data_IF_705913620918
#
_entry.id   IF_705913620918
#
_cell.length_a   1.000
_cell.length_b   1.000
_cell.length_c   1.000
_cell.angle_alpha   90.00
_cell.angle_beta   90.00
_cell.angle_gamma   90.00
#
_symmetry.space_group_name_H-M   'P 1'
#
loop_
_entity.id
_entity.type
_entity.pdbx_description
1 polymer ?
#
# COMPACT_ATOMS: atom_id res chain seq x y z
N UNK A 1 2.02 28.90 -3.18
CA UNK A 1 3.58 29.17 -3.95
C UNK A 1 3.12 30.07 -5.13
N UNK A 2 3.90 31.23 -5.49
CA UNK A 2 3.95 31.78 -6.93
C UNK A 2 4.67 30.87 -7.78
N UNK A 3 5.06 29.30 -8.52
CA UNK A 3 5.98 29.04 -9.55
C UNK A 3 4.58 29.16 -10.78
N UNK A 4 5.40 29.00 -11.78
CA UNK A 4 5.07 28.72 -13.24
C UNK A 4 5.46 27.31 -13.71
N UNK A 5 4.91 26.48 -14.01
CA UNK A 5 4.42 24.86 -14.40
C UNK A 5 5.02 25.06 -15.91
N UNK A 6 5.95 24.11 -16.38
CA UNK A 6 6.17 24.01 -17.66
C UNK A 6 5.98 22.37 -17.93
N UNK A 7 5.05 21.89 -18.82
CA UNK A 7 4.68 20.47 -19.05
C UNK A 7 5.35 20.16 -20.22
N UNK A 8 6.07 18.87 -20.26
CA UNK A 8 6.25 18.29 -21.60
C UNK A 8 6.28 16.53 -21.20
N UNK A 9 6.05 15.64 -22.51
CA UNK A 9 5.64 14.86 -22.34
C UNK A 9 6.78 13.57 -23.32
N UNK A 10 7.50 13.02 -23.00
CA UNK A 10 8.60 12.27 -23.87
C UNK A 10 8.09 11.24 -24.23
N UNK A 11 7.11 10.59 -24.10
CA UNK A 11 6.19 9.61 -25.02
C UNK A 11 7.54 8.18 -24.88
N UNK A 12 8.24 8.10 -23.50
CA UNK A 12 8.88 6.70 -23.66
C UNK A 12 10.43 7.34 -24.41
N UNK A 13 10.38 8.10 -24.97
CA UNK A 13 11.32 8.24 -25.67
C UNK A 13 12.64 9.58 -25.08
N UNK A 14 13.52 9.17 -25.67
CA UNK A 14 14.99 9.94 -24.54
C UNK A 14 15.31 10.82 -25.69
N UNK A 15 15.52 10.89 -26.76
CA UNK A 15 15.62 12.30 -27.48
C UNK A 15 14.16 12.86 -27.34
N UNK A 16 13.56 12.73 -27.48
CA UNK A 16 11.81 14.12 -27.27
C UNK A 16 12.57 14.42 -25.61
N UNK A 17 12.76 13.60 -24.42
CA UNK A 17 13.29 13.96 -23.56
C UNK A 17 14.18 14.77 -23.89
N UNK A 18 15.35 15.10 -24.08
CA UNK A 18 16.72 15.47 -23.88
C UNK A 18 16.29 17.09 -24.46
N UNK A 19 15.28 17.66 -26.01
CA UNK A 19 14.60 18.48 -26.44
C UNK A 19 13.66 19.23 -25.29
N UNK A 20 12.75 18.08 -24.65
CA UNK A 20 12.44 18.71 -23.52
C UNK A 20 12.99 19.74 -22.32
N UNK A 21 14.27 18.78 -22.03
CA UNK A 21 14.93 19.54 -21.23
C UNK A 21 16.03 20.44 -21.82
N UNK A 22 16.48 20.36 -23.20
CA UNK A 22 17.21 21.64 -23.62
C UNK A 22 16.59 23.00 -23.59
N UNK A 23 14.46 22.72 -23.73
CA UNK A 23 13.88 23.75 -24.11
C UNK A 23 13.78 24.06 -22.32
N UNK A 24 13.87 23.82 -21.62
CA UNK A 24 13.43 23.69 -20.27
C UNK A 24 14.53 24.78 -19.78
N UNK A 25 15.62 24.41 -19.89
CA UNK A 25 17.07 24.98 -19.28
C UNK A 25 17.08 26.63 -19.99
N UNK A 26 16.88 26.30 -21.61
CA UNK A 26 16.58 27.41 -22.25
C UNK A 26 15.74 28.64 -21.78
N UNK A 27 14.81 28.28 -21.37
CA UNK A 27 13.55 29.07 -20.41
C UNK A 27 14.39 29.29 -19.26
N UNK A 28 15.54 28.83 -18.39
CA UNK A 28 15.74 29.71 -16.89
C UNK A 28 14.83 28.99 -15.84
N UNK A 29 14.54 27.44 -16.58
CA UNK A 29 13.85 26.98 -14.90
C UNK A 29 14.89 26.65 -13.57
N UNK A 30 14.02 26.98 -12.78
CA UNK A 30 14.76 26.72 -11.19
C UNK A 30 15.22 25.38 -10.74
N UNK A 31 14.27 24.26 -11.25
CA UNK A 31 13.90 23.02 -11.02
C UNK A 31 13.44 21.82 -11.89
N UNK A 32 13.55 21.13 -11.96
CA UNK A 32 13.48 19.75 -12.67
C UNK A 32 12.59 18.51 -11.73
N UNK A 33 11.55 18.58 -11.85
CA UNK A 33 10.62 16.87 -11.81
C UNK A 33 10.54 16.61 -13.33
N UNK A 34 11.17 14.64 -12.81
CA UNK A 34 11.30 14.02 -14.04
C UNK A 34 10.99 12.40 -13.47
N UNK A 35 10.12 12.01 -14.24
CA UNK A 35 10.01 10.66 -14.55
C UNK A 35 10.79 9.97 -15.70
N UNK A 36 11.44 9.71 -15.56
CA UNK A 36 12.66 9.20 -16.70
C UNK A 36 11.97 8.21 -17.24
N UNK A 37 12.42 8.10 -18.87
CA UNK A 37 12.78 6.89 -19.70
C UNK A 37 13.94 6.06 -19.97
N UNK A 38 13.87 5.21 -20.29
CA UNK A 38 15.05 4.17 -20.54
C UNK A 38 15.98 5.43 -21.41
N UNK A 39 17.07 5.13 -21.12
CA UNK A 39 18.06 5.82 -21.85
C UNK A 39 18.18 7.81 -21.53
N UNK A 40 17.63 8.09 -20.49
CA UNK A 40 17.44 9.11 -20.15
C UNK A 40 18.95 9.42 -19.38
N UNK A 41 19.59 8.99 -18.66
CA UNK A 41 20.58 9.39 -18.45
C UNK A 41 21.56 10.34 -18.35
N UNK A 42 22.38 10.58 -19.40
CA UNK A 42 23.01 11.59 -20.24
C UNK A 42 22.36 12.66 -20.67
N UNK A 43 20.92 12.64 -20.62
CA UNK A 43 19.89 14.04 -20.48
C UNK A 43 19.58 14.43 -19.12
N UNK A 44 19.62 13.82 -18.04
CA UNK A 44 19.31 13.89 -16.44
C UNK A 44 20.76 14.70 -15.80
N UNK A 45 21.97 13.75 -16.65
CA UNK A 45 23.17 14.69 -16.19
C UNK A 45 23.73 15.90 -16.80
N UNK A 46 22.88 16.22 -17.94
CA UNK A 46 23.16 17.95 -18.59
C UNK A 46 22.41 18.82 -17.85
N UNK A 47 21.21 18.35 -17.39
CA UNK A 47 20.28 18.91 -16.41
C UNK A 47 21.32 19.29 -14.64
N UNK A 48 21.71 18.39 -14.59
CA UNK A 48 22.76 18.60 -13.22
C UNK A 48 23.83 19.03 -13.42
N UNK A 49 24.59 19.12 -14.43
CA UNK A 49 25.81 19.74 -14.60
C UNK A 49 25.91 21.49 -15.07
N UNK A 50 24.17 21.92 -15.56
CA UNK A 50 23.66 23.15 -15.55
C UNK A 50 23.35 23.38 -14.36
N UNK A 51 23.71 23.24 -13.11
CA UNK A 51 23.21 23.53 -11.86
C UNK A 51 21.80 23.67 -11.36
N UNK A 52 20.70 22.95 -12.06
CA UNK A 52 19.13 22.39 -11.96
C UNK A 52 19.14 21.53 -11.10
N UNK A 53 18.43 21.87 -9.90
CA UNK A 53 18.43 20.73 -8.73
C UNK A 53 16.91 19.81 -9.66
N UNK A 54 17.21 18.74 -9.77
CA UNK A 54 16.30 17.36 -10.12
C UNK A 54 15.86 17.04 -9.10
N UNK A 55 14.42 16.38 -9.28
CA UNK A 55 13.84 15.04 -7.88
C UNK A 55 13.16 14.14 -9.58
N UNK A 56 13.71 13.27 -9.49
CA UNK A 56 13.02 11.47 -10.00
C UNK A 56 11.72 11.56 -9.75
N UNK A 57 10.94 11.20 -10.27
CA UNK A 57 9.55 10.78 -9.74
C UNK A 57 9.06 9.09 -10.40
N UNK A 58 8.44 8.98 -9.33
CA UNK A 58 8.29 7.41 -9.88
C UNK A 58 9.17 6.08 -10.67
N UNK A 59 10.26 6.64 -10.76
CA UNK A 59 11.43 5.73 -11.59
C UNK A 59 12.58 6.18 -11.46
N UNK A 60 13.55 5.25 -10.98
CA UNK A 60 15.10 6.05 -10.38
C UNK A 60 15.89 5.75 -11.78
N UNK A 61 16.86 6.22 -11.75
CA UNK A 61 18.15 5.98 -12.58
C UNK A 61 19.61 6.49 -11.41
N UNK A 62 20.01 4.58 -11.34
CA UNK A 62 21.34 4.46 -10.62
C UNK A 62 22.17 5.49 -10.68
N UNK A 63 22.81 6.08 -9.86
CA UNK A 63 23.96 6.57 -10.18
C UNK A 63 24.27 8.05 -10.13
N UNK A 64 22.80 8.60 -10.39
CA UNK A 64 23.49 9.98 -9.56
C UNK A 64 22.66 10.81 -8.50
N UNK A 65 22.80 12.10 -8.46
CA UNK A 65 22.84 12.74 -6.97
C UNK A 65 21.49 13.37 -7.53
N UNK A 66 20.39 13.18 -7.45
CA UNK A 66 19.49 13.56 -7.27
C UNK A 66 18.32 13.69 -6.12
N UNK A 67 17.41 14.09 -6.22
CA UNK A 67 16.24 14.04 -5.05
C UNK A 67 15.24 12.99 -5.64
N UNK A 68 14.64 11.73 -5.23
CA UNK A 68 13.61 10.86 -5.38
C UNK A 68 12.85 10.87 -4.78
N UNK A 69 11.67 10.75 -5.43
CA UNK A 69 10.35 10.34 -4.55
C UNK A 69 9.65 9.29 -5.85
N UNK A 70 9.71 7.87 -4.90
CA UNK A 70 9.16 6.88 -5.46
C UNK A 70 8.44 5.78 -4.59
N UNK A 71 7.24 5.31 -5.24
CA UNK A 71 6.46 4.38 -4.74
C UNK A 71 7.55 2.84 -4.14
N UNK A 72 6.84 2.28 -2.92
CA UNK A 72 7.57 0.74 -2.76
C UNK A 72 6.58 -0.06 -3.39
N UNK A 73 7.39 -0.12 -4.65
CA UNK A 73 6.84 -0.81 -5.81
C UNK A 73 7.28 -2.86 -5.76
N UNK A 74 8.12 -2.82 -4.93
CA UNK A 74 8.37 -4.38 -4.47
C UNK A 74 7.42 -4.29 -3.22
N UNK A 75 6.83 -4.06 -2.37
CA UNK A 75 5.74 -4.47 -1.93
C UNK A 75 4.39 -4.28 -2.52
N UNK A 76 3.97 -3.19 -3.57
CA UNK A 76 3.15 -3.38 -4.52
C UNK A 76 2.82 -4.92 -5.27
N UNK A 77 4.34 -5.00 -5.48
CA UNK A 77 4.10 -6.14 -6.54
C UNK A 77 3.51 -7.80 -5.26
N UNK A 78 3.75 -7.46 -4.22
CA UNK A 78 3.84 -8.60 -3.24
C UNK A 78 2.73 -8.66 -2.68
N UNK A 79 1.86 -7.41 -2.64
CA UNK A 79 0.50 -6.94 -2.18
C UNK A 79 -0.24 -7.84 -3.25
N UNK A 80 -0.02 -7.37 -4.24
CA UNK A 80 -1.47 -8.00 -5.56
C UNK A 80 -1.65 -9.42 -5.29
N UNK A 81 0.04 -10.03 -5.35
CA UNK A 81 -0.11 -12.02 -4.89
C UNK A 81 -0.55 -11.97 -3.56
N UNK A 82 -0.32 -11.68 -2.48
CA UNK A 82 -0.85 -11.56 -1.38
C UNK A 82 -2.58 -11.51 -0.99
N UNK A 83 -3.19 -10.60 -1.46
CA UNK A 83 -4.15 -10.99 -1.91
C UNK A 83 -4.84 -11.43 -2.45
N UNK A 84 -4.66 -11.90 -3.80
CA UNK A 84 -5.05 -12.77 -4.45
C UNK A 84 -4.72 -14.48 -3.90
N UNK A 85 -3.85 -14.59 -3.30
CA UNK A 85 -3.32 -15.92 -2.48
C UNK A 85 -4.71 -16.09 -1.37
N UNK A 86 -4.72 -14.92 -0.46
CA UNK A 86 -5.73 -14.94 0.77
C UNK A 86 -6.95 -15.23 0.17
N UNK A 87 -7.47 -15.11 -0.85
CA UNK A 87 -8.56 -15.12 -1.98
C UNK A 87 -8.80 -16.23 -2.47
N UNK A 88 -8.02 -17.36 -2.07
CA UNK A 88 -7.94 -18.70 -2.28
C UNK A 88 -7.08 -19.13 -3.96
N UNK A 89 -6.86 -17.94 -4.82
CA UNK A 89 -6.27 -18.23 -5.72
C UNK A 89 -5.03 -19.05 -5.77
N UNK A 90 -3.97 -19.84 -6.42
CA UNK A 90 -3.09 -20.08 -6.58
C UNK A 90 -2.38 -20.16 -7.62
N UNK A 91 -2.85 -20.00 -9.33
CA UNK A 91 -1.93 -19.99 -10.61
C UNK A 91 -2.39 -18.76 -10.58
N UNK A 92 -1.40 -17.83 -10.00
CA UNK A 92 -1.49 -16.26 -10.40
C UNK A 92 -0.10 -15.91 -11.50
N UNK A 93 -0.54 -15.29 -12.47
CA UNK A 93 0.16 -14.83 -13.18
C UNK A 93 0.45 -13.56 -13.75
N UNK A 94 1.68 -13.08 -14.21
CA UNK A 94 1.74 -11.23 -14.74
C UNK A 94 1.72 -10.99 -15.73
N UNK A 95 1.50 -10.18 -16.60
CA UNK A 95 1.57 -9.38 -17.77
C UNK A 95 2.71 -8.02 -17.93
N UNK A 96 3.94 -7.96 -17.85
CA UNK A 96 4.70 -6.72 -18.32
C UNK A 96 5.30 -6.19 -19.14
N UNK A 97 6.14 -5.58 -19.61
CA UNK A 97 6.40 -4.51 -20.32
C UNK A 97 7.99 -5.09 -20.48
N UNK A 98 8.62 -5.23 -21.54
CA UNK A 98 9.87 -5.33 -21.70
C UNK A 98 10.82 -3.83 -21.96
N UNK A 99 10.22 -3.04 -21.00
CA UNK A 99 10.91 -1.19 -21.35
C UNK A 99 11.67 -1.22 -20.03
N UNK A 100 12.68 -1.94 -19.85
CA UNK A 100 13.78 -1.90 -18.98
C UNK A 100 13.76 -0.39 -17.55
N UNK A 101 12.23 -0.35 -17.14
CA UNK A 101 12.16 0.35 -16.08
C UNK A 101 11.65 0.19 -15.01
N UNK A 102 12.44 0.95 -13.81
CA UNK A 102 12.66 0.23 -12.73
C UNK A 102 11.57 0.00 -11.17
N UNK A 103 10.60 0.98 -11.54
CA UNK A 103 9.41 0.54 -10.95
C UNK A 103 8.75 -0.89 -11.41
N UNK A 104 8.85 -1.12 -12.77
CA UNK A 104 8.07 -2.36 -13.06
C UNK A 104 8.92 -3.53 -12.97
N UNK A 105 10.55 -3.47 -12.97
CA UNK A 105 11.15 -4.77 -12.32
C UNK A 105 11.19 -4.73 -10.66
N UNK A 106 11.14 -3.81 -10.14
CA UNK A 106 10.74 -3.79 -8.67
C UNK A 106 9.32 -4.29 -8.20
N UNK A 107 8.21 -4.38 -8.95
CA UNK A 107 6.87 -4.66 -8.93
C UNK A 107 7.18 -6.18 -9.51
N UNK A 108 7.89 -6.83 -10.40
CA UNK A 108 8.47 -7.98 -10.80
C UNK A 108 8.71 -8.84 -9.54
N UNK A 109 10.22 -8.35 -9.37
CA UNK A 109 10.57 -8.73 -7.60
C UNK A 109 9.68 -8.85 -6.56
N UNK A 110 8.71 -8.09 -6.32
CA UNK A 110 7.61 -8.38 -5.37
C UNK A 110 7.20 -9.82 -5.66
N UNK A 111 6.66 -9.22 -7.10
CA UNK A 111 5.38 -10.96 -7.62
C UNK A 111 6.47 -12.07 -7.04
N UNK A 112 7.76 -12.46 -7.78
CA UNK A 112 8.34 -13.09 -7.38
C UNK A 112 8.65 -14.00 -5.92
N UNK A 113 9.17 -12.35 -5.36
CA UNK A 113 8.94 -13.20 -4.05
C UNK A 113 7.92 -13.60 -3.25
N UNK A 114 6.90 -13.07 -3.56
CA UNK A 114 5.49 -13.48 -2.63
C UNK A 114 4.84 -14.98 -3.40
N UNK A 115 5.10 -15.08 -4.77
CA UNK A 115 5.02 -16.29 -4.93
C UNK A 115 5.56 -17.60 -4.65
N UNK A 116 7.12 -17.24 -4.45
CA UNK A 116 8.18 -18.03 -3.25
C UNK A 116 7.92 -18.08 -2.63
N UNK A 117 7.43 -17.24 -1.78
CA UNK A 117 6.85 -17.57 0.18
C UNK A 117 5.68 -18.07 0.30
N UNK A 118 4.88 -18.39 -1.17
CA UNK A 118 3.67 -18.96 -0.71
C UNK A 118 3.46 -20.65 -1.40
N UNK A 119 5.03 -20.79 -1.88
CA UNK A 119 5.36 -22.34 -2.54
C UNK A 119 4.40 -22.11 -3.59
N UNK A 120 4.03 -21.42 -4.45
CA UNK A 120 4.38 -21.37 -5.74
C UNK A 120 4.69 -21.05 -7.60
N UNK A 121 6.15 -21.41 -6.22
CA UNK A 121 6.94 -20.68 -7.87
C UNK A 121 6.53 -21.92 -9.08
N UNK A 122 6.21 -22.97 -8.79
CA UNK A 122 6.09 -23.68 -10.14
C UNK A 122 4.52 -23.40 -11.06
N UNK A 123 3.86 -22.31 -10.32
CA UNK A 123 3.31 -21.37 -11.18
C UNK A 123 3.07 -19.96 -11.58
N UNK A 124 4.43 -19.58 -10.80
CA UNK A 124 4.66 -17.93 -11.27
C UNK A 124 5.60 -18.22 -12.59
N UNK A 125 4.84 -16.68 -13.71
CA UNK A 125 4.90 -16.79 -14.59
C UNK A 125 4.73 -15.41 -14.39
N UNK A 126 6.03 -14.79 -15.86
CA UNK A 126 6.09 -13.14 -16.31
C UNK A 126 5.50 -13.23 -17.83
N UNK A 127 4.34 -12.64 -18.53
CA UNK A 127 4.85 -13.05 -19.58
C UNK A 127 5.13 -11.30 -20.08
N UNK A 128 6.05 -11.03 -21.31
CA UNK A 128 6.36 -9.70 -21.40
C UNK A 128 6.01 -9.44 -23.02
N UNK A 129 5.06 -8.20 -23.17
CA UNK A 129 4.89 -7.17 -24.20
C UNK A 129 5.42 -6.58 -24.52
N UNK A 130 5.42 -5.59 -25.81
CA UNK A 130 5.78 -4.36 -26.02
C UNK A 130 4.72 -3.17 -26.12
N UNK A 131 5.35 -2.30 -25.24
CA UNK A 131 4.73 -1.19 -25.23
C UNK A 131 4.13 -0.80 -26.70
N UNK A 132 2.97 -0.51 -26.58
CA UNK A 132 2.18 0.33 -27.86
C UNK A 132 1.94 -0.68 -28.80
N UNK A 133 1.78 -2.01 -28.58
CA UNK A 133 1.72 -3.53 -29.25
C UNK A 133 0.83 -4.64 -28.40
N UNK A 134 0.63 -4.08 -27.28
CA UNK A 134 -0.08 -5.24 -25.92
C UNK A 134 -1.47 -5.96 -25.90
N UNK A 135 -1.74 -5.38 -26.91
CA UNK A 135 -3.62 -5.58 -27.05
C UNK A 135 -3.33 -6.97 -27.62
N UNK A 136 -3.00 -7.40 -28.75
CA UNK A 136 -3.60 -8.59 -29.46
C UNK A 136 -2.62 -9.25 -27.98
N UNK A 137 -1.22 -9.58 -27.73
CA UNK A 137 -1.14 -10.19 -26.94
C UNK A 137 -1.45 -10.74 -26.06
N UNK A 138 -1.97 -9.36 -25.29
CA UNK A 138 -2.68 -9.84 -24.00
C UNK A 138 -3.87 -10.79 -24.25
N UNK A 139 -4.58 -10.60 -25.54
CA UNK A 139 -5.72 -11.86 -25.85
C UNK A 139 -5.29 -12.94 -25.80
N UNK A 140 -3.54 -13.48 -26.44
CA UNK A 140 -3.35 -14.49 -26.79
C UNK A 140 -3.08 -15.44 -25.33
N UNK A 141 -2.35 -14.00 -24.75
CA UNK A 141 -1.91 -14.63 -23.22
C UNK A 141 -3.16 -15.12 -22.72
N UNK A 142 -4.30 -14.84 -22.45
CA UNK A 142 -5.42 -15.03 -21.45
C UNK A 142 -6.18 -16.22 -22.28
N UNK A 143 -6.51 -15.95 -23.78
CA UNK A 143 -6.96 -17.49 -24.13
C UNK A 143 -5.83 -18.57 -23.80
N UNK A 144 -4.68 -18.37 -23.19
CA UNK A 144 -3.55 -19.52 -23.42
C UNK A 144 -3.69 -19.90 -21.78
N UNK A 145 -3.82 -18.66 -21.09
CA UNK A 145 -3.81 -18.74 -19.54
C UNK A 145 -5.00 -19.68 -18.83
N UNK A 146 -6.26 -19.46 -19.71
CA UNK A 146 -7.41 -20.38 -19.31
C UNK A 146 -7.46 -21.62 -19.68
N UNK A 147 -6.93 -22.29 -20.65
CA UNK A 147 -6.75 -23.38 -21.11
C UNK A 147 -5.89 -24.01 -20.36
N UNK A 148 -4.85 -23.47 -20.07
CA UNK A 148 -3.49 -23.76 -18.62
C UNK A 148 -4.03 -24.02 -17.48
N UNK A 149 -5.69 -23.26 -17.13
CA UNK A 149 -5.98 -23.39 -16.04
C UNK A 149 -5.12 -22.70 -14.74
N UNK A 150 -4.93 -21.04 -15.44
CA UNK A 150 -4.71 -20.33 -14.56
C UNK A 150 -5.76 -19.60 -13.80
N UNK A 151 -5.72 -18.85 -12.33
CA UNK A 151 -6.72 -18.36 -11.69
C UNK A 151 -6.58 -17.02 -12.15
N UNK A 152 -5.45 -16.21 -11.97
CA UNK A 152 -5.48 -14.81 -11.63
C UNK A 152 -4.34 -14.16 -12.60
N UNK A 153 -4.59 -12.84 -12.87
CA UNK A 153 -3.33 -12.14 -13.21
C UNK A 153 -3.30 -10.88 -12.33
N UNK A 154 -1.58 -10.41 -12.30
CA UNK A 154 -1.17 -9.15 -11.80
C UNK A 154 -1.33 -8.53 -12.90
N UNK A 155 -1.42 -6.98 -13.13
CA UNK A 155 -1.62 -6.48 -14.45
C UNK A 155 -0.67 -5.38 -13.37
N UNK A 156 0.56 -4.86 -13.77
CA UNK A 156 1.44 -3.89 -12.74
C UNK A 156 1.30 -2.26 -13.75
N UNK A 157 0.25 -2.15 -14.34
CA UNK A 157 0.16 -0.82 -14.49
C UNK A 157 -1.12 -0.54 -15.44
N UNK A 158 -1.49 1.16 -15.18
CA UNK A 158 -2.99 1.22 -15.68
C UNK A 158 -3.24 0.81 -17.01
N UNK A 159 -2.55 0.83 -18.11
CA UNK A 159 -2.42 0.15 -19.27
C UNK A 159 -2.77 -0.88 -19.21
N UNK A 160 -1.80 -2.04 -19.27
CA UNK A 160 -2.30 -3.63 -19.01
C UNK A 160 -3.37 -3.77 -18.46
N UNK A 161 -4.00 -3.36 -16.95
CA UNK A 161 -5.15 -3.33 -16.76
C UNK A 161 -6.11 -3.41 -17.83
N UNK A 162 -6.37 -1.98 -18.41
CA UNK A 162 -7.27 -2.03 -19.11
C UNK A 162 -7.04 -2.70 -20.77
N UNK A 163 -6.16 -3.38 -20.67
CA UNK A 163 -6.13 -4.55 -21.91
C UNK A 163 -6.40 -5.90 -21.21
N UNK A 164 -6.12 -6.12 -19.89
CA UNK A 164 -6.72 -6.77 -19.16
C UNK A 164 -8.24 -7.37 -19.88
N UNK A 165 -9.14 -6.22 -19.14
CA UNK A 165 -10.30 -6.00 -18.80
C UNK A 165 -10.65 -6.00 -21.27
N UNK A 166 -9.56 -5.31 -21.61
CA UNK A 166 -10.60 -5.25 -23.21
C UNK A 166 -10.30 -7.56 -23.26
N UNK A 167 -9.54 -8.29 -23.00
CA UNK A 167 -8.94 -9.11 -23.73
C UNK A 167 -10.41 -9.62 -23.02
N UNK A 168 -10.82 -10.22 -21.55
CA UNK A 168 -11.55 -10.54 -20.76
C UNK A 168 -12.93 -10.47 -22.08
N UNK A 169 -13.30 -9.27 -22.12
CA UNK A 169 -14.40 -8.77 -23.21
C UNK A 169 -14.85 -9.59 -24.15
N UNK A 170 -13.34 -9.53 -25.14
CA UNK A 170 -12.68 -9.96 -26.48
C UNK A 170 -12.90 -11.81 -26.08
N UNK A 171 -12.58 -12.33 -25.36
CA UNK A 171 -13.08 -13.47 -24.98
C UNK A 171 -14.53 -13.92 -24.27
N UNK A 172 -15.38 -13.65 -23.72
CA UNK A 172 -16.73 -13.55 -23.42
C UNK A 172 -15.93 -14.11 -22.17
N UNK A 173 -14.78 -13.70 -21.13
CA UNK A 173 -14.50 -14.61 -19.74
C UNK A 173 -15.18 -13.38 -19.15
N UNK A 174 -15.14 -13.84 -17.52
CA UNK A 174 -15.94 -13.20 -16.61
C UNK A 174 -14.67 -13.05 -15.59
N UNK A 175 -14.37 -11.59 -14.46
CA UNK A 175 -13.52 -11.86 -14.05
C UNK A 175 -14.96 -11.75 -12.10
N UNK A 176 -14.33 -12.63 -11.17
CA UNK A 176 -13.72 -13.68 -11.10
C UNK A 176 -13.17 -14.46 -11.72
N UNK A 177 -15.01 -14.93 -12.05
CA UNK A 177 -15.65 -16.45 -12.47
C UNK A 177 -14.20 -17.11 -13.40
N UNK A 178 -14.02 -16.79 -14.53
CA UNK A 178 -12.75 -16.94 -15.55
C UNK A 178 -11.64 -17.08 -14.82
N UNK A 179 -11.43 -15.39 -14.72
CA UNK A 179 -9.98 -15.11 -14.19
C UNK A 179 -9.76 -14.12 -13.60
N UNK A 180 -9.23 -13.94 -12.58
CA UNK A 180 -9.58 -13.24 -11.62
C UNK A 180 -8.40 -11.69 -11.87
N UNK A 181 -8.73 -10.63 -11.55
CA UNK A 181 -7.60 -9.55 -12.07
C UNK A 181 -7.45 -8.74 -10.73
N UNK A 182 -6.26 -8.07 -11.02
CA UNK A 182 -5.91 -6.86 -9.95
C UNK A 182 -5.11 -6.06 -10.68
N UNK A 183 -5.41 -5.12 -10.77
CA UNK A 183 -4.89 -3.82 -11.56
C UNK A 183 -4.00 -3.39 -10.97
N UNK A 184 -3.40 -1.79 -11.34
CA UNK A 184 -2.92 -0.74 -10.75
C UNK A 184 -3.15 0.32 -11.39
N UNK A 185 -2.85 1.58 -10.47
CA UNK A 185 -3.08 2.71 -10.58
C UNK A 185 -4.15 2.52 -10.41
N UNK A 186 -4.95 3.93 -9.92
CA UNK A 186 -6.48 4.17 -9.87
C UNK A 186 -7.23 4.80 -11.64
N UNK A 187 -8.22 3.97 -11.98
CA UNK A 187 -8.71 4.24 -13.04
C UNK A 187 -10.70 4.35 -12.31
N UNK A 188 -11.17 5.47 -13.57
CA UNK A 188 -12.60 5.57 -13.39
C UNK A 188 -13.57 4.58 -13.54
N UNK A 189 -12.65 3.73 -14.32
CA UNK A 189 -12.91 2.54 -15.45
C UNK A 189 -13.27 1.26 -14.56
N UNK A 190 -12.74 1.34 -13.90
CA UNK A 190 -12.30 -0.04 -12.42
C UNK A 190 -13.56 0.10 -11.52
N UNK A 191 -14.07 1.20 -11.38
CA UNK A 191 -15.65 1.32 -10.42
C UNK A 191 -16.88 1.20 -11.41
N UNK A 192 -16.17 1.37 -12.87
CA UNK A 192 -18.02 0.96 -14.17
C UNK A 192 -17.71 -0.37 -14.49
N UNK A 193 -16.45 -1.00 -13.80
CA UNK A 193 -17.10 -2.62 -14.70
C UNK A 193 -17.63 -3.11 -13.93
N UNK A 194 -18.01 -4.20 -14.06
CA UNK A 194 -18.79 -5.30 -13.20
C UNK A 194 -18.71 -6.77 -13.54
N UNK A 195 -17.77 -6.97 -11.75
CA UNK A 195 -17.86 -6.55 -10.59
C UNK A 195 -17.05 -5.34 -10.57
N UNK A 196 -16.56 -4.58 -10.03
CA UNK A 196 -15.62 -3.93 -9.76
C UNK A 196 -14.08 -4.09 -9.86
N UNK A 197 -13.10 -3.36 -10.56
CA UNK A 197 -11.78 -4.07 -10.60
C UNK A 197 -10.93 -4.11 -9.02
N UNK A 198 -10.31 -4.78 -8.50
CA UNK A 198 -9.21 -4.94 -7.13
C UNK A 198 -7.92 -3.89 -7.62
N UNK A 199 -7.82 -3.40 -7.65
CA UNK A 199 -6.22 -2.60 -8.07
C UNK A 199 -5.15 -2.33 -6.84
N UNK A 200 -4.01 -1.72 -6.91
CA UNK A 200 -3.10 -1.22 -5.93
C UNK A 200 -2.64 -0.13 -6.73
N UNK A 201 -3.15 0.77 -5.76
CA UNK A 201 -3.07 2.21 -6.07
C UNK A 201 -1.58 3.27 -5.20
N UNK A 202 -1.37 4.12 -6.11
CA UNK A 202 -0.14 4.76 -5.77
C UNK A 202 -0.60 6.24 -6.07
N UNK A 203 -0.68 6.95 -4.36
CA UNK A 203 -0.99 8.61 -4.62
C UNK A 203 -0.11 9.11 -5.21
N UNK A 204 -0.95 9.31 -6.55
CA UNK A 204 -0.45 10.56 -7.28
C UNK A 204 0.17 11.89 -6.85
N UNK A 205 -1.41 12.14 -5.81
CA UNK A 205 -1.28 13.24 -5.09
C UNK A 205 -0.05 13.45 -3.95
N UNK A 206 -0.10 12.85 -3.52
CA UNK A 206 1.00 12.73 -2.61
C UNK A 206 2.66 12.56 -3.47
N UNK A 207 2.83 11.55 -4.73
CA UNK A 207 3.57 11.78 -5.27
C UNK A 207 4.10 13.35 -6.02
N UNK A 208 3.31 13.56 -6.19
CA UNK A 208 3.56 15.15 -6.92
C UNK A 208 3.65 15.99 -5.91
N UNK A 209 2.97 16.24 -4.88
CA UNK A 209 3.22 16.94 -3.69
C UNK A 209 4.40 17.05 -2.98
N UNK A 210 4.92 15.55 -2.47
CA UNK A 210 6.39 15.59 -2.05
C UNK A 210 7.42 15.67 -3.11
N UNK A 211 7.16 15.66 -4.24
CA UNK A 211 8.20 16.07 -5.52
C UNK A 211 7.96 17.46 -5.33
N UNK A 212 7.18 18.28 -5.71
CA UNK A 212 7.33 19.78 -5.14
C UNK A 212 7.90 20.16 -3.82
N UNK A 213 7.61 19.17 -3.13
CA UNK A 213 7.97 20.10 -1.48
C UNK A 213 9.88 19.30 -1.62
N UNK A 214 9.94 18.70 -2.31
CA UNK A 214 11.75 18.13 -2.08
C UNK A 214 12.15 19.25 -3.01
N UNK A 215 11.54 19.30 -4.51
CA UNK A 215 12.39 20.27 -5.47
C UNK A 215 12.80 21.39 -4.56
N UNK A 216 11.65 22.25 -4.22
CA UNK A 216 11.27 23.15 -3.24
C UNK A 216 12.54 24.16 -2.38
N UNK A 217 12.74 22.20 -1.84
CA UNK A 217 14.33 22.70 -0.12
C UNK A 217 15.11 22.54 -1.58
N UNK A 218 15.46 21.90 -2.35
CA UNK A 218 16.51 21.75 -3.34
C UNK A 218 17.20 23.39 -3.78
N UNK A 219 16.04 23.84 -4.35
CA UNK A 219 15.96 25.20 -4.89
C UNK A 219 16.44 26.10 -3.56
N UNK A 220 15.77 25.82 -2.63
CA UNK A 220 16.32 27.04 -1.17
C UNK A 220 17.81 26.67 -0.51
N UNK A 221 18.32 26.10 -1.18
CA UNK A 221 19.73 25.17 -1.02
C UNK A 221 19.67 24.07 0.16
N UNK A 222 18.88 23.11 0.08
CA UNK A 222 18.82 22.24 1.35
C UNK A 222 19.23 20.92 1.02
N UNK A 223 20.16 20.61 0.91
CA UNK A 223 21.09 19.61 0.88
C UNK A 223 20.53 18.10 1.29
N UNK A 224 19.99 18.37 1.84
CA UNK A 224 19.35 16.80 3.06
C UNK A 224 18.16 16.05 1.99
N UNK A 225 17.78 16.79 1.57
CA UNK A 225 17.04 16.10 0.38
C UNK A 225 16.89 15.21 -0.22
N UNK A 226 16.98 13.61 0.10
CA UNK A 226 17.89 12.45 -0.76
C UNK A 226 16.29 11.62 -1.23
N UNK A 227 15.72 11.37 -0.72
CA UNK A 227 14.39 9.83 -1.00
C UNK A 227 13.29 10.01 -0.01
N UNK A 228 11.96 10.04 -0.74
CA UNK A 228 11.10 9.87 -0.31
C UNK A 228 10.37 8.64 -1.18
N UNK A 229 10.02 7.08 0.31
CA UNK A 229 9.38 6.34 -0.63
C UNK A 229 7.90 6.32 -0.23
N UNK A 230 6.92 6.54 -0.64
CA UNK A 230 5.46 5.86 -0.74
C UNK A 230 5.18 4.82 -0.22
N UNK A 231 4.35 4.04 0.14
CA UNK A 231 3.85 3.41 0.81
C UNK A 231 2.22 2.87 -0.66
N UNK A 232 2.33 1.84 -1.26
CA UNK A 232 1.33 1.49 -1.98
C UNK A 232 -0.22 0.99 -1.02
N UNK A 233 -1.52 0.87 -1.52
CA UNK A 233 -2.35 0.53 -1.17
C UNK A 233 -3.49 0.09 -1.99
N UNK A 234 -4.37 -1.32 -1.19
CA UNK A 234 -4.69 -1.86 -2.53
C UNK A 234 -6.36 -1.76 -1.80
N UNK A 235 -6.79 -1.19 -3.02
CA UNK A 235 -8.58 -0.84 -3.30
C UNK A 235 -9.10 -2.23 -3.85
N UNK A 236 -9.77 -2.78 -3.21
CA UNK A 236 -10.57 -4.26 -2.85
C UNK A 236 -11.80 -3.92 -3.99
N UNK A 237 -12.19 -4.53 -4.77
CA UNK A 237 -13.30 -4.87 -6.18
C UNK A 237 -13.58 -6.23 -5.88
N UNK A 238 -14.55 -6.35 -6.83
CA UNK A 238 -15.46 -7.55 -7.21
C UNK A 238 -14.58 -8.64 -8.24
N UNK A 239 -13.28 -8.21 -8.34
CA UNK A 239 -13.04 -9.05 -9.49
C UNK A 239 -11.71 -9.96 -9.15
N UNK A 240 -11.47 -9.96 -7.94
CA UNK A 240 -11.33 -11.04 -7.27
C UNK A 240 -12.12 -12.03 -5.82
N UNK A 241 -12.72 -11.96 -5.95
CA UNK A 241 -13.80 -12.05 -4.60
C UNK A 241 -13.28 -13.59 -4.90
N UNK A 242 -13.07 -14.61 -3.88
CA UNK A 242 -12.98 -15.49 -3.27
C UNK A 242 -14.16 -16.37 -4.13
N UNK A 243 -13.98 -17.55 -5.31
CA UNK A 243 -14.21 -18.62 -5.87
C UNK A 243 -14.10 -19.85 -5.29
N UNK A 244 -13.07 -20.16 -4.40
CA UNK A 244 -12.09 -21.16 -3.60
C UNK A 244 -12.27 -21.13 -2.13
N UNK A 245 -13.75 -20.97 -1.49
CA UNK A 245 -13.56 -20.55 -0.25
C UNK A 245 -12.79 -21.57 0.87
N UNK A 246 -12.75 -23.14 0.33
CA UNK A 246 -12.34 -24.28 1.09
C UNK A 246 -10.93 -23.93 0.91
N UNK A 247 -10.35 -22.83 0.36
CA UNK A 247 -8.53 -22.91 -0.07
C UNK A 247 -8.34 -21.56 0.62
N UNK A 248 -9.45 -20.36 1.07
CA UNK A 248 -9.42 -19.48 1.84
C UNK A 248 -8.43 -20.17 3.63
N UNK A 249 -9.21 -20.83 3.90
CA UNK A 249 -9.00 -21.15 5.60
C UNK A 249 -7.57 -22.02 5.18
N UNK A 250 -7.22 -22.78 4.13
CA UNK A 250 -5.52 -23.78 4.18
C UNK A 250 -4.41 -22.05 4.26
N UNK A 251 -5.20 -21.26 3.14
CA UNK A 251 -3.87 -20.03 3.18
C UNK A 251 -3.87 -19.10 3.90
N UNK A 252 -5.17 -18.80 5.52
CA UNK A 252 -4.82 -18.25 6.69
C UNK A 252 -4.14 -18.96 7.30
N UNK A 253 -3.99 -20.38 7.86
CA UNK A 253 -2.88 -20.91 8.59
C UNK A 253 -1.81 -20.84 7.85
N UNK A 254 -1.83 -20.56 6.77
CA UNK A 254 -0.04 -20.33 5.93
C UNK A 254 0.71 -19.17 6.05
N UNK A 255 -0.47 -18.19 5.88
CA UNK A 255 -0.03 -16.46 5.95
C UNK A 255 0.00 -16.36 7.18
N UNK A 256 -1.00 -16.71 8.18
CA UNK A 256 -0.37 -16.81 9.75
C UNK A 256 0.68 -17.19 10.72
N UNK A 257 1.75 -17.94 9.57
CA UNK A 257 3.03 -18.00 9.67
C UNK A 257 4.21 -17.09 9.44
N UNK A 258 3.48 -16.07 8.76
CA UNK A 258 4.95 -14.94 8.12
C UNK A 258 4.38 -13.62 8.35
N UNK A 259 4.53 -13.45 9.96
CA UNK A 259 4.86 -12.27 10.23
C UNK A 259 6.21 -11.34 9.80
N UNK A 260 6.39 -11.11 9.09
CA UNK A 260 7.78 -10.25 8.94
C UNK A 260 8.10 -9.37 9.77
N UNK A 261 9.61 -9.01 10.22
CA UNK A 261 10.43 -8.38 10.64
C UNK A 261 10.28 -7.64 11.82
N UNK A 262 9.81 -7.80 12.67
CA UNK A 262 9.57 -7.46 14.13
C UNK A 262 10.55 -7.67 15.13
N UNK A 263 11.25 -6.64 15.55
CA UNK A 263 12.29 -7.02 16.34
C UNK A 263 11.80 -8.41 17.07
N UNK A 264 12.55 -9.37 17.38
CA UNK A 264 12.27 -10.81 18.76
C UNK A 264 11.63 -10.18 19.75
N UNK A 265 11.39 -8.78 20.40
CA UNK A 265 11.11 -8.71 21.24
C UNK A 265 9.51 -7.48 21.43
N UNK A 266 8.89 -7.39 20.14
CA UNK A 266 8.14 -6.30 19.72
C UNK A 266 7.20 -7.02 18.59
N UNK A 267 6.03 -6.85 18.66
CA UNK A 267 4.62 -6.84 17.88
C UNK A 267 4.11 -5.90 17.68
N UNK A 268 3.99 -5.37 16.15
CA UNK A 268 2.82 -3.89 15.93
C UNK A 268 2.09 -4.53 14.78
N UNK A 269 0.75 -4.08 15.14
CA UNK A 269 -0.19 -4.55 15.07
C UNK A 269 -1.20 -3.30 14.27
N UNK A 270 -1.05 -2.86 12.98
CA UNK A 270 -1.53 -1.99 12.22
C UNK A 270 -3.03 -2.11 12.34
N UNK A 271 -3.86 -1.19 12.70
CA UNK A 271 -5.45 -1.24 12.28
C UNK A 271 -6.32 -1.78 11.17
N UNK A 272 -5.74 -1.55 10.17
CA UNK A 272 -5.64 -1.99 8.68
C UNK A 272 -5.51 -4.15 8.25
N UNK A 273 -4.79 -4.18 9.85
CA UNK A 273 -4.45 -5.81 9.38
C UNK A 273 -5.54 -6.47 10.60
N UNK A 274 -6.34 -5.88 10.84
CA UNK A 274 -8.03 -6.28 11.61
C UNK A 274 -8.30 -7.14 10.15
N UNK A 275 -8.62 -8.89 10.46
CA UNK A 275 -9.03 -9.44 8.63
C UNK A 275 -10.79 -9.86 9.41
N UNK A 276 -11.11 -9.68 10.46
CA UNK A 276 -12.36 -9.51 10.72
C UNK A 276 -12.70 -7.96 11.63
N UNK A 277 -13.45 -6.96 10.53
CA UNK A 277 -13.85 -5.77 10.70
C UNK A 277 -14.62 -5.83 11.82
N UNK A 278 -16.04 -6.88 12.13
CA UNK A 278 -17.42 -6.70 12.37
C UNK A 278 -18.03 -5.59 12.13
N UNK A 279 -18.25 -4.59 13.21
CA UNK A 279 -18.95 -3.21 12.81
C UNK A 279 -17.89 -2.23 12.27
N UNK A 280 -16.51 -2.66 12.49
CA UNK A 280 -15.40 -1.41 12.47
C UNK A 280 -15.36 -1.14 10.92
N UNK A 281 -15.14 0.06 10.29
CA UNK A 281 -14.65 0.33 9.31
C UNK A 281 -12.87 0.92 9.23
N UNK A 282 -12.49 1.06 8.42
CA UNK A 282 -11.24 1.67 7.47
C UNK A 282 -11.65 2.87 7.06
N UNK A 283 -11.00 3.87 8.02
CA UNK A 283 -10.89 5.31 7.59
C UNK A 283 -9.81 6.00 7.09
N UNK A 284 -10.03 6.54 6.11
CA UNK A 284 -9.12 7.36 5.47
C UNK A 284 -8.79 8.51 5.83
N UNK A 285 -9.89 9.55 6.71
CA UNK A 285 -9.68 10.82 6.98
C UNK A 285 -8.50 11.16 7.60
N UNK A 286 -7.56 10.89 7.93
CA UNK A 286 -6.58 11.42 8.45
C UNK A 286 -4.99 10.68 7.90
N UNK A 287 -5.31 9.88 6.78
CA UNK A 287 -4.09 9.24 6.46
C UNK A 287 -2.97 10.47 5.88
N UNK A 288 -3.00 11.76 5.75
CA UNK A 288 -1.97 12.57 5.86
C UNK A 288 -1.21 12.95 6.88
N UNK A 289 -1.62 12.52 7.67
CA UNK A 289 -1.25 12.60 9.61
C UNK A 289 -0.83 11.57 9.90
N UNK A 290 -1.26 10.69 9.38
CA UNK A 290 -0.93 8.90 9.95
C UNK A 290 0.09 7.82 9.34
N UNK A 291 0.00 8.14 7.89
CA UNK A 291 0.47 7.71 6.93
C UNK A 291 -0.41 6.19 6.56
N UNK A 292 -1.14 5.82 7.39
CA UNK A 292 -2.04 4.78 7.00
C UNK A 292 -3.55 5.31 7.42
N UNK A 293 -4.28 4.55 6.66
CA UNK A 293 -5.75 4.16 7.54
C UNK A 293 -6.16 3.84 9.15
N UNK A 294 -6.77 4.05 9.85
CA UNK A 294 -7.59 3.51 10.55
C UNK A 294 -8.75 2.93 10.77
N UNK A 295 -9.02 2.13 12.12
CA UNK A 295 -10.14 1.66 12.40
C UNK A 295 -11.28 2.40 13.07
N UNK A 296 -12.53 2.94 12.35
CA UNK A 296 -13.30 3.32 13.05
C UNK A 296 -14.37 2.84 13.05
N UNK A 297 -15.12 2.62 14.89
CA UNK A 297 -16.57 2.25 14.54
C UNK A 297 -17.50 3.39 15.07
N UNK A 298 -17.94 3.22 14.01
CA UNK A 298 -19.37 4.47 13.70
C UNK A 298 -20.27 4.04 13.79
N UNK A 299 -21.31 3.19 14.85
CA UNK A 299 -22.60 3.09 15.59
C UNK A 299 -23.62 3.99 15.80
N UNK A 300 -23.51 5.03 15.63
CA UNK A 300 -24.18 6.05 15.82
C UNK A 300 -25.29 5.76 17.24
N UNK A 301 -24.32 5.69 17.99
CA UNK A 301 -24.78 5.52 19.58
C UNK A 301 -24.94 4.27 19.84
N UNK A 302 -24.85 2.87 19.42
CA UNK A 302 -25.01 1.61 19.87
C UNK A 302 -23.70 1.04 19.43
N UNK A 303 -23.23 0.04 20.01
CA UNK A 303 -22.01 -0.14 20.27
C UNK A 303 -21.92 -1.38 19.14
N UNK A 304 -20.76 -1.66 17.84
CA UNK A 304 -20.52 -2.09 16.78
C UNK A 304 -20.18 -3.53 17.81
N UNK A 305 -20.03 -4.03 16.46
CA UNK A 305 -19.31 -5.85 16.54
C UNK A 305 -17.88 -5.41 16.49
N UNK A 306 -17.07 -6.29 17.37
CA UNK A 306 -15.84 -6.56 17.39
C UNK A 306 -14.99 -6.73 16.25
N UNK A 307 -14.02 -5.98 16.07
CA UNK A 307 -13.08 -5.89 14.80
C UNK A 307 -12.18 -7.45 15.50
N UNK A 308 -12.00 -8.25 14.85
CA UNK A 308 -11.04 -9.40 15.39
C UNK A 308 -9.78 -9.63 14.28
N UNK A 309 -8.75 -9.82 14.82
CA UNK A 309 -7.55 -10.43 14.64
C UNK A 309 -6.84 -11.78 15.55
N UNK A 310 -5.63 -11.97 14.45
CA UNK A 310 -4.40 -12.85 15.18
C UNK A 310 -3.60 -12.43 14.98
N UNK A 311 -2.32 -12.63 15.94
CA UNK A 311 -1.08 -11.99 16.08
C UNK A 311 -0.16 -13.64 16.66
N UNK A 312 0.38 -13.60 15.71
CA UNK A 312 1.98 -13.92 16.26
C UNK A 312 2.62 -13.64 17.45
N UNK A 313 2.76 -14.28 18.52
CA UNK A 313 4.00 -13.52 19.69
C UNK A 313 5.31 -14.35 19.55
N UNK A 314 6.50 -13.95 19.37
CA UNK A 314 7.50 -14.29 18.82
C UNK A 314 8.61 -15.44 20.19
N UNK A 315 8.01 -14.66 21.32
CA UNK A 315 8.28 -15.77 22.63
C UNK A 315 7.96 -15.31 23.72
N UNK A 316 7.83 -16.20 24.70
CA UNK A 316 6.99 -15.74 25.79
C UNK A 316 7.46 -14.78 27.02
N UNK A 317 6.78 -13.92 27.17
CA UNK A 317 7.10 -12.61 28.38
C UNK A 317 5.90 -11.87 28.66
N UNK A 318 6.40 -11.10 29.49
CA UNK A 318 5.33 -9.72 29.67
C UNK A 318 5.47 -8.76 29.01
N UNK A 319 4.36 -8.74 27.95
CA UNK A 319 4.51 -7.75 27.31
C UNK A 319 3.33 -6.58 27.66
N UNK A 320 4.14 -5.24 27.38
CA UNK A 320 3.50 -3.84 27.22
C UNK A 320 2.72 -3.81 26.37
N UNK A 321 1.29 -2.96 26.38
CA UNK A 321 0.83 -3.07 25.53
C UNK A 321 0.60 -1.26 25.64
N UNK A 322 0.83 -1.05 23.80
CA UNK A 322 0.51 0.64 23.70
C UNK A 322 -0.60 0.69 22.21
N UNK A 323 -1.82 1.43 22.37
CA UNK A 323 -2.24 1.57 21.62
C UNK A 323 -2.74 3.00 21.04
N UNK A 324 -2.37 3.44 19.40
CA UNK A 324 -2.42 4.79 19.13
C UNK A 324 -4.10 4.85 18.50
N UNK A 325 -4.18 5.81 19.04
CA UNK A 325 -5.97 6.31 19.51
C UNK A 325 -5.68 7.97 19.49
N UNK A 326 -7.07 7.95 19.48
CA UNK A 326 -7.30 9.81 19.70
C UNK A 326 -8.66 10.00 20.01
N UNK A 327 -8.96 11.02 21.45
CA UNK A 327 -10.08 11.59 21.79
C UNK A 327 -10.26 12.19 20.61
N UNK A 328 -11.59 11.99 20.00
CA UNK A 328 -11.44 13.69 18.79
C UNK A 328 -12.73 14.47 19.46
N UNK A 329 -13.40 13.83 21.03
CA UNK A 329 -13.87 15.16 21.00
C UNK A 329 -13.14 16.27 22.60
N UNK A 330 -12.12 15.42 22.89
CA UNK A 330 -11.28 16.38 24.08
C UNK A 330 -10.79 17.98 23.42
N UNK A 331 -11.11 18.42 22.29
CA UNK A 331 -11.21 19.65 21.66
C UNK A 331 -12.51 20.22 22.02
N UNK A 332 -13.64 20.03 22.37
CA UNK A 332 -15.29 20.76 22.80
C UNK A 332 -15.38 20.37 24.10
N UNK A 333 -14.84 19.11 24.73
CA UNK A 333 -15.42 18.88 26.10
C UNK A 333 -13.90 18.26 26.98
N UNK A 334 -14.60 18.67 28.70
CA UNK A 334 -14.19 18.31 29.46
C UNK A 334 -13.20 16.57 28.99
N UNK A 335 -12.02 16.52 29.15
CA UNK A 335 -10.98 15.36 28.74
C UNK A 335 -11.22 14.30 29.97
N UNK A 336 -11.73 14.43 31.46
CA UNK A 336 -11.79 13.51 32.28
C UNK A 336 -13.07 12.86 32.03
N UNK A 337 -13.90 13.53 31.81
CA UNK A 337 -15.39 13.54 31.48
C UNK A 337 -16.16 12.41 30.31
N UNK A 338 -15.86 12.87 29.31
CA UNK A 338 -16.51 12.88 27.57
C UNK A 338 -15.52 11.94 26.70
N UNK A 339 -15.21 10.63 27.08
CA UNK A 339 -14.59 10.03 25.50
C UNK A 339 -16.18 9.00 25.44
N UNK A 340 -16.62 9.74 24.33
CA UNK A 340 -17.79 8.72 23.91
C UNK A 340 -16.92 8.09 22.66
N UNK A 341 -15.58 8.14 21.83
CA UNK A 341 -15.01 6.95 21.66
C UNK A 341 -14.18 5.80 22.18
N UNK A 342 -14.71 5.86 23.15
CA UNK A 342 -13.69 4.65 24.15
C UNK A 342 -14.18 3.61 23.71
N UNK A 343 -13.13 2.63 23.50
CA UNK A 343 -12.99 1.37 23.39
C UNK A 343 -12.08 0.50 24.24
N UNK A 344 -12.84 -1.07 24.44
CA UNK A 344 -11.41 -1.80 24.74
C UNK A 344 -10.67 -2.81 23.79
N UNK A 345 -9.46 -3.30 24.38
CA UNK A 345 -8.31 -4.50 23.56
C UNK A 345 -9.17 -5.51 24.59
N UNK A 346 -9.39 -6.45 23.53
CA UNK A 346 -9.46 -8.08 24.25
C UNK A 346 -8.17 -9.15 23.49
N UNK A 347 -7.84 -9.74 24.21
CA UNK A 347 -6.80 -10.26 24.24
C UNK A 347 -7.21 -12.05 24.50
N UNK A 348 -7.24 -12.83 23.46
CA UNK A 348 -7.63 -14.41 24.27
C UNK A 348 -9.01 -14.23 24.90
N UNK A 349 -10.04 -13.76 24.46
CA UNK A 349 -11.16 -13.39 24.89
C UNK A 349 -11.14 -12.46 26.54
N UNK A 350 -10.14 -12.50 26.91
CA UNK A 350 -10.11 -10.80 28.20
C UNK A 350 -10.01 -9.88 28.09
N UNK A 351 -10.68 -9.24 28.10
CA UNK A 351 -10.52 -7.27 28.38
C UNK A 351 -9.35 -7.40 29.11
N UNK A 352 -8.56 -6.27 28.41
CA UNK A 352 -7.98 -5.47 28.96
C UNK A 352 -8.36 -4.12 30.15
N UNK A 353 -7.45 -3.96 31.22
CA UNK A 353 -7.99 -2.69 32.36
C UNK A 353 -8.02 -1.95 31.96
N UNK A 354 -7.42 -1.33 30.78
CA UNK A 354 -7.35 -0.01 30.13
C UNK A 354 -8.28 0.61 29.00
N UNK A 355 -8.94 1.69 29.36
CA UNK A 355 -10.01 2.02 28.29
C UNK A 355 -8.93 2.96 27.46
N UNK A 356 -9.16 2.57 25.85
CA UNK A 356 -8.74 3.52 24.95
C UNK A 356 -9.68 4.46 24.17
N UNK A 357 -9.14 5.21 23.88
CA UNK A 357 -9.53 6.58 22.72
C UNK A 357 -10.28 7.51 24.35
N UNK A 358 -8.82 7.88 25.18
CA UNK A 358 -9.53 8.73 26.01
C UNK A 358 -8.72 9.56 26.06
N UNK A 359 -8.28 10.55 26.64
CA UNK A 359 -7.49 11.35 27.15
C UNK A 359 -7.03 12.53 25.79
N UNK A 360 -6.09 12.53 25.05
CA UNK A 360 -5.84 13.86 24.23
C UNK A 360 -6.19 14.09 22.98
N UNK A 361 -6.76 15.07 22.43
CA UNK A 361 -7.60 15.08 20.94
C UNK A 361 -6.88 14.78 19.71
N UNK A 362 -5.30 14.92 19.94
CA UNK A 362 -4.39 14.73 18.84
C UNK A 362 -4.02 12.90 19.25
N UNK A 363 -3.52 12.40 17.79
CA UNK A 363 -3.45 10.94 18.42
C UNK A 363 -1.74 10.57 18.81
N UNK A 364 -2.12 9.72 19.59
CA UNK A 364 -1.06 9.88 20.89
C UNK A 364 -1.58 8.20 21.05
N UNK A 365 -0.27 7.25 21.38
CA UNK A 365 0.15 6.54 22.24
C UNK A 365 -0.22 6.10 23.71
N UNK A 366 -1.50 5.51 23.77
CA UNK A 366 -2.08 5.25 24.88
C UNK A 366 -1.87 3.90 25.61
N UNK A 367 -0.71 3.66 26.81
CA UNK A 367 -0.52 2.81 27.34
C UNK A 367 -1.69 1.91 28.02
N UNK A 368 -1.51 0.74 27.60
CA UNK A 368 -2.44 -0.59 27.89
C UNK A 368 -2.48 -1.65 29.22
N UNK A 369 -1.67 -1.12 29.94
CA UNK A 369 -0.55 -1.69 30.65
C UNK A 369 0.21 -2.99 30.44
N UNK A 370 0.40 -4.25 30.97
CA UNK A 370 1.37 -4.94 30.53
C UNK A 370 0.28 -6.52 31.02
N UNK A 371 0.39 -7.10 30.02
CA UNK A 371 -0.13 -8.81 30.33
C UNK A 371 1.20 -9.62 29.57
N UNK A 372 1.05 -11.34 30.61
CA UNK A 372 1.80 -12.27 30.12
C UNK A 372 1.03 -12.67 29.05
N UNK A 373 2.10 -12.61 27.60
CA UNK A 373 1.57 -13.47 26.42
C UNK A 373 2.80 -14.88 26.16
N UNK A 374 2.20 -16.08 26.18
CA UNK A 374 2.68 -17.36 25.60
C UNK A 374 3.52 -17.11 23.81
N UNK A 375 4.88 -17.89 23.56
CA UNK A 375 5.34 -18.03 22.61
C UNK A 375 4.28 -18.40 21.22
N UNK A 376 3.60 -17.90 20.14
CA UNK A 376 2.45 -18.51 19.34
C UNK A 376 1.67 -17.80 19.16
N UNK A 377 0.27 -18.57 18.30
CA UNK A 377 -0.64 -17.24 17.99
C UNK A 377 -1.49 -16.60 19.23
N UNK A 378 -1.76 -15.65 19.32
CA UNK A 378 -3.08 -14.86 20.39
C UNK A 378 -4.64 -14.25 19.34
N UNK A 379 -5.43 -14.37 19.80
CA UNK A 379 -6.76 -13.63 19.49
C UNK A 379 -6.72 -12.35 19.73
N UNK A 380 -6.30 -11.33 19.14
CA UNK A 380 -6.65 -9.94 19.33
C UNK A 380 -8.22 -9.50 19.12
N UNK A 381 -9.07 -8.73 19.81
CA UNK A 381 -10.06 -7.50 19.12
C UNK A 381 -10.20 -6.17 20.01
N UNK A 382 -10.74 -5.27 19.18
CA UNK A 382 -11.52 -4.14 19.65
C UNK A 382 -12.92 -4.25 20.25
N UNK A 383 -13.20 -4.14 20.82
CA UNK A 383 -14.90 -4.00 21.43
C UNK A 383 -14.93 -2.46 21.96
N UNK A 384 -15.73 -2.52 20.96
CA UNK A 384 -16.09 -0.86 21.33
C UNK A 384 -17.23 -0.77 22.31
N UNK A 385 -17.68 0.29 22.69
CA UNK A 385 -18.21 0.34 24.42
C UNK A 385 -19.50 1.51 23.66
N UNK A 386 -19.25 2.38 22.91
CA UNK A 386 -20.51 3.51 22.66
C UNK A 386 -21.07 3.63 21.24
N UNK A 387 -20.56 2.88 20.55
CA UNK A 387 -20.98 3.51 19.20
C UNK A 387 -20.67 4.74 18.73
N UNK A 388 -19.81 5.42 19.26
CA UNK A 388 -19.70 6.43 18.84
C UNK A 388 -18.02 7.12 18.58
N UNK A 389 -18.04 6.45 17.28
CA UNK A 389 -16.56 6.96 16.88
C UNK A 389 -14.87 6.40 17.59
N UNK A 390 -14.81 5.42 18.04
CA UNK A 390 -13.68 4.88 18.56
C UNK A 390 -13.14 4.48 17.22
N UNK A 391 -11.57 5.10 17.51
CA UNK A 391 -10.65 5.20 16.80
C UNK A 391 -9.28 4.47 16.92
N UNK A 392 -8.69 3.59 16.10
CA UNK A 392 -7.48 2.46 16.39
C UNK A 392 -6.76 2.52 15.33
N UNK A 393 -5.29 3.00 15.19
CA UNK A 393 -4.79 3.06 14.15
C UNK A 393 -3.83 2.01 14.45
N UNK A 394 -3.13 1.71 15.61
CA UNK A 394 -2.20 0.47 15.54
C UNK A 394 -2.07 -0.05 17.28
N UNK A 395 -1.86 -1.67 17.19
CA UNK A 395 -1.44 -1.71 18.76
C UNK A 395 0.23 -2.16 18.67
N UNK A 396 0.59 -1.94 19.83
CA UNK A 396 1.86 -2.62 19.57
C UNK A 396 2.04 -3.03 20.97
N UNK A 397 2.63 -4.96 21.23
CA UNK A 397 3.33 -5.08 22.31
C UNK A 397 4.85 -5.25 21.92
N UNK A 398 5.07 -5.11 23.57
CA UNK A 398 6.72 -4.82 23.61
C UNK A 398 6.81 -5.00 24.85
N UNK A 399 7.99 -6.00 24.54
CA UNK A 399 8.98 -6.41 26.04
C UNK A 399 10.21 -5.03 26.53
N UNK A 400 10.12 -4.21 26.04
CA UNK A 400 10.54 -3.00 26.01
C UNK A 400 10.60 -2.16 26.74
N UNK A 401 10.65 -1.47 28.28
CA UNK A 401 10.60 -0.15 29.07
C UNK A 401 10.46 1.08 28.28
N UNK A 402 10.19 1.19 27.11
CA UNK A 402 9.84 2.28 26.42
C UNK A 402 8.68 2.63 25.51
N UNK A 403 7.89 3.75 25.96
CA UNK A 403 6.99 4.48 25.40
C UNK A 403 6.93 4.49 23.54
N UNK A 404 6.33 3.89 22.29
CA UNK A 404 6.90 4.52 21.27
C UNK A 404 6.66 5.65 21.06
N UNK A 405 7.69 6.46 20.44
CA UNK A 405 7.15 7.94 19.93
C UNK A 405 6.04 8.32 19.06
N UNK A 406 5.53 9.03 18.87
CA UNK A 406 4.41 9.67 17.67
C UNK A 406 4.42 9.96 16.79
N UNK A 407 6.39 10.29 16.81
CA UNK A 407 7.27 10.42 15.28
C UNK A 407 7.16 9.16 14.65
N UNK A 408 6.52 8.12 15.02
CA UNK A 408 6.75 6.69 13.97
C UNK A 408 6.43 7.24 12.82
N UNK A 409 7.58 7.08 12.15
CA UNK A 409 7.41 7.49 10.42
C UNK A 409 8.05 5.72 10.15
#
# INVERSE_FOLDING_TARGET
YNYTLLFGSSDENAEKLDNIVDTFIGNGVEGLIVAPCSGSEEVLRKALDAGIPTVLLDRDIAGLDVGRVMLDNERAGRMGVEHLYENGYRRIEMISYTLGISSLSERERGYCEAMRRYGLEGYSQIHYTVYGHAQEDTVRIFEDAVRRGVEAFLLPTNTLALLGLQALNALNLSAPEDLALVGFDESEIFSLYKPSVTYITQSTRRLGEQSFEMLRRMIAGDDDCRSVVIEPELIVGGSTACIHPERVEAGREHAAGVAELTPRDSVLLPGTYFRHKGGWTADPQFMEQMGSSYLLAHGLGTPVEDAVTKIEIPQSGQYRIFVRTKNWTAHWADKEKHAPGAFRLRIDGRDCDTLFGTGDPEWHWQAGGTTYLTEGVHQVALHDLAGFDARCDAILFTLHDVAPDDSLE
#
